data_IF_792284803187
#
_entry.id   IF_792284803187
#
_cell.length_a   1.000
_cell.length_b   1.000
_cell.length_c   1.000
_cell.angle_alpha   90.00
_cell.angle_beta   90.00
_cell.angle_gamma   90.00
#
_symmetry.space_group_name_H-M   'P 1'
#
loop_
_entity.id
_entity.type
_entity.pdbx_description
1 polymer ?
#
# COMPACT_ATOMS: atom_id res chain seq x y z
N UNK A 1 15.31 -10.47 -6.47
CA UNK A 1 14.45 -10.40 -4.68
C UNK A 1 15.16 -11.30 -4.08
N UNK A 2 14.91 -11.16 -2.59
CA UNK A 2 15.54 -12.13 -1.73
C UNK A 2 14.88 -13.22 -1.55
N UNK A 3 15.13 -14.04 -1.12
CA UNK A 3 14.52 -15.68 -0.48
C UNK A 3 13.55 -15.30 0.47
N UNK A 4 12.59 -15.67 0.50
CA UNK A 4 12.33 -16.03 2.11
C UNK A 4 12.92 -16.43 3.71
N UNK A 5 14.09 -17.44 2.74
CA UNK A 5 15.09 -17.57 4.21
C UNK A 5 16.24 -16.72 4.64
N UNK A 6 16.67 -15.63 3.66
CA UNK A 6 17.42 -14.81 3.56
C UNK A 6 16.61 -13.46 4.54
N UNK A 7 14.93 -13.12 4.07
CA UNK A 7 14.37 -12.31 5.41
C UNK A 7 14.26 -12.57 6.12
N UNK A 8 14.01 -13.91 6.44
CA UNK A 8 13.15 -14.30 7.83
C UNK A 8 13.38 -13.54 9.03
N UNK A 9 15.07 -12.89 9.20
CA UNK A 9 15.29 -12.05 10.37
C UNK A 9 15.20 -10.77 10.50
N UNK A 10 14.17 -10.54 9.28
CA UNK A 10 13.83 -8.95 8.94
C UNK A 10 11.92 -8.93 9.45
N UNK A 11 11.56 -9.97 9.33
CA UNK A 11 10.20 -10.25 9.71
C UNK A 11 9.72 -9.46 11.01
N UNK A 12 10.12 -9.40 11.80
CA UNK A 12 9.77 -8.64 13.37
C UNK A 12 9.68 -7.49 12.89
N UNK A 13 11.24 -6.71 11.99
CA UNK A 13 10.68 -4.95 11.85
C UNK A 13 10.17 -4.88 11.07
N UNK A 14 9.52 -5.69 9.79
CA UNK A 14 8.37 -5.31 8.93
C UNK A 14 7.20 -5.53 10.04
N UNK A 15 6.83 -6.23 10.56
CA UNK A 15 5.45 -6.34 11.85
C UNK A 15 5.45 -5.16 12.30
N UNK A 16 6.55 -4.43 12.86
CA UNK A 16 6.66 -3.07 14.00
C UNK A 16 6.47 -2.42 12.80
N UNK A 17 7.48 -1.67 11.27
CA UNK A 17 6.49 -0.95 10.27
C UNK A 17 5.19 -1.15 10.27
N UNK A 18 4.43 -2.27 10.05
CA UNK A 18 3.44 -2.00 9.50
C UNK A 18 2.22 -1.75 10.52
N UNK A 19 2.50 -1.59 11.91
CA UNK A 19 2.06 -1.14 12.76
C UNK A 19 1.99 0.13 12.89
N UNK A 20 3.11 0.83 12.63
CA UNK A 20 3.52 1.92 12.58
C UNK A 20 3.02 2.87 11.17
N UNK A 21 2.96 1.96 10.42
CA UNK A 21 1.73 2.29 8.89
C UNK A 21 0.27 2.49 9.34
N UNK A 22 -0.43 1.29 9.65
CA UNK A 22 -1.24 1.65 10.46
C UNK A 22 -1.94 2.67 11.11
N UNK A 23 -0.95 2.67 12.25
CA UNK A 23 -1.30 3.67 13.42
C UNK A 23 -1.14 5.31 12.46
N UNK A 24 -0.39 5.24 11.59
CA UNK A 24 -0.65 6.92 10.78
C UNK A 24 -1.74 6.65 10.10
N UNK A 25 -2.70 5.35 9.39
CA UNK A 25 -3.46 5.53 8.87
C UNK A 25 -4.48 5.91 9.18
N UNK A 26 -4.65 5.40 10.73
CA UNK A 26 -5.90 5.78 11.44
C UNK A 26 -5.84 7.08 11.82
N UNK A 27 -4.37 8.04 12.27
CA UNK A 27 -4.86 8.88 13.06
C UNK A 27 -4.89 10.25 11.82
N UNK A 28 -4.19 9.79 10.63
CA UNK A 28 -4.64 10.76 9.36
C UNK A 28 -5.95 11.24 9.17
N UNK A 29 -6.65 9.84 8.78
CA UNK A 29 -7.80 9.56 8.20
C UNK A 29 -8.63 10.50 9.63
N UNK A 30 -8.47 9.83 11.30
CA UNK A 30 -9.29 10.85 12.16
C UNK A 30 -9.29 11.89 12.28
N UNK A 31 -8.11 12.43 11.83
CA UNK A 31 -7.89 14.05 12.02
C UNK A 31 -8.53 14.39 11.34
N UNK A 32 -8.55 13.75 10.03
CA UNK A 32 -9.30 14.40 8.07
C UNK A 32 -10.96 14.11 8.75
N UNK A 33 -11.34 13.36 9.02
CA UNK A 33 -12.76 12.79 9.43
C UNK A 33 -13.19 12.35 7.63
N UNK A 34 -12.23 11.78 6.65
CA UNK A 34 -12.36 11.60 5.45
C UNK A 34 -11.34 10.50 5.01
N UNK A 35 -11.89 9.21 4.38
CA UNK A 35 -11.07 8.27 3.37
C UNK A 35 -11.13 7.25 3.68
N UNK A 36 -10.46 6.08 2.96
CA UNK A 36 -10.87 4.76 3.50
C UNK A 36 -9.68 3.57 4.74
N UNK A 37 -10.45 3.72 5.28
CA UNK A 37 -9.27 2.89 6.31
C UNK A 37 -9.36 1.33 6.27
N UNK A 38 -10.20 0.89 5.66
CA UNK A 38 -10.19 -0.68 6.19
C UNK A 38 -9.32 -1.30 4.56
N UNK A 39 -9.59 -0.53 3.26
CA UNK A 39 -8.65 -0.93 2.20
C UNK A 39 -7.73 -0.55 2.19
N UNK A 40 -7.06 0.48 2.91
CA UNK A 40 -6.03 1.01 3.16
C UNK A 40 -5.34 0.07 3.98
N UNK A 41 -5.41 -0.29 4.91
CA UNK A 41 -4.89 -1.05 6.38
C UNK A 41 -4.66 -2.47 5.50
N UNK A 42 -5.28 -3.20 4.83
CA UNK A 42 -5.87 -4.37 4.48
C UNK A 42 -4.35 -4.49 3.73
N UNK A 43 -4.38 -3.40 2.20
CA UNK A 43 -3.08 -3.55 1.75
C UNK A 43 -1.85 -3.66 2.21
N UNK A 44 -1.57 -2.99 3.47
CA UNK A 44 -0.49 -3.02 4.37
C UNK A 44 1.03 -4.09 4.24
N UNK A 45 0.62 -5.21 4.07
CA UNK A 45 1.04 -6.18 4.29
C UNK A 45 1.97 -6.68 2.50
N UNK A 46 0.86 -6.21 1.61
CA UNK A 46 1.07 -6.48 0.47
C UNK A 46 2.88 -5.10 -0.15
N UNK A 47 2.10 -4.52 0.33
CA UNK A 47 2.99 -3.22 0.25
C UNK A 47 4.46 -3.14 0.55
N UNK A 48 4.43 -3.67 2.24
CA UNK A 48 5.69 -3.83 2.32
C UNK A 48 6.69 -5.04 2.03
N UNK A 49 5.65 -6.05 1.83
CA UNK A 49 6.30 -6.93 1.08
C UNK A 49 6.94 -7.18 -0.19
N UNK A 50 5.94 -5.71 -1.07
CA UNK A 50 6.39 -5.99 -2.35
C UNK A 50 8.04 -4.71 -2.32
N UNK A 51 7.87 -3.67 -1.16
CA UNK A 51 9.18 -2.40 -0.93
C UNK A 51 10.39 -3.35 -0.37
N UNK A 52 10.17 -4.06 0.49
CA UNK A 52 11.66 -4.68 1.19
C UNK A 52 11.96 -6.06 1.10
N UNK A 53 11.10 -6.44 0.16
CA UNK A 53 11.82 -8.13 -0.47
C UNK A 53 12.45 -7.80 -1.59
N UNK A 54 12.14 -6.69 -2.19
CA UNK A 54 13.37 -6.33 -3.56
C UNK A 54 12.48 -6.97 -4.84
N UNK A 55 10.95 -7.13 -4.52
CA UNK A 55 10.18 -7.44 -5.71
C UNK A 55 10.24 -6.41 -6.26
N UNK A 56 9.74 -5.09 -5.86
CA UNK A 56 9.81 -4.01 -6.40
C UNK A 56 11.35 -3.11 -6.52
N UNK A 57 12.45 -2.90 -7.71
CA UNK A 57 13.41 -1.87 -7.68
C UNK A 57 13.20 -0.50 -7.33
N UNK A 58 13.24 -0.06 -6.18
CA UNK A 58 12.95 1.75 -6.07
C UNK A 58 13.87 2.19 -5.60
N UNK A 59 14.36 3.41 -5.49
CA UNK A 59 14.69 3.93 -4.26
C UNK A 59 13.70 5.14 -3.70
N UNK A 60 13.35 5.05 -2.48
CA UNK A 60 12.93 5.96 -1.74
C UNK A 60 13.22 7.55 -1.98
N UNK A 61 14.79 7.39 -1.67
CA UNK A 61 15.85 9.02 -1.83
C UNK A 61 15.65 9.52 -2.89
N UNK A 62 14.90 8.87 -4.07
CA UNK A 62 15.05 9.09 -6.11
C UNK A 62 13.89 8.94 -6.09
N UNK A 63 12.75 9.13 -5.52
CA UNK A 63 11.37 8.59 -6.22
C UNK A 63 11.01 8.42 -7.92
N UNK A 64 11.14 9.75 -8.54
CA UNK A 64 11.75 10.09 -10.12
C UNK A 64 12.73 9.67 -11.02
N UNK A 65 13.43 8.37 -9.96
CA UNK A 65 14.61 7.49 -10.99
C UNK A 65 14.30 6.73 -12.27
N UNK A 66 14.95 6.85 -13.50
CA UNK A 66 14.14 7.08 -14.60
C UNK A 66 13.75 5.33 -14.89
N UNK A 67 14.69 4.39 -14.46
CA UNK A 67 14.34 3.06 -14.69
C UNK A 67 14.08 2.39 -13.25
N UNK A 68 14.25 2.33 -12.53
CA UNK A 68 13.09 2.21 -11.54
C UNK A 68 11.67 1.54 -11.67
N UNK A 69 11.68 0.32 -11.13
CA UNK A 69 9.82 0.01 -11.09
C UNK A 69 9.00 0.79 -10.80
N UNK A 70 7.39 0.94 -11.90
CA UNK A 70 6.44 1.67 -11.30
C UNK A 70 5.67 1.07 -10.48
N UNK A 71 4.91 2.11 -9.80
CA UNK A 71 3.85 2.08 -8.82
C UNK A 71 2.75 2.81 -9.05
N UNK A 72 1.20 1.49 -10.00
CA UNK A 72 0.33 2.18 -9.86
C UNK A 72 -0.41 1.69 -8.60
N UNK A 73 -0.94 2.77 -8.54
CA UNK A 73 -2.39 2.36 -7.05
C UNK A 73 -3.71 2.36 -8.17
N UNK A 74 -4.09 1.24 -8.55
CA UNK A 74 -5.32 1.28 -9.10
C UNK A 74 -6.23 1.26 -8.18
N UNK A 75 -6.67 0.96 -7.06
CA UNK A 75 -7.40 1.57 -6.11
C UNK A 75 -7.31 2.62 -5.48
N UNK A 76 -7.45 3.85 -6.15
CA UNK A 76 -6.66 5.40 -6.11
C UNK A 76 -7.07 5.60 -4.67
N UNK A 77 -8.13 5.08 -4.32
CA UNK A 77 -8.83 5.68 -2.64
C UNK A 77 -7.89 5.33 -1.87
N UNK A 78 -6.97 4.01 -1.80
CA UNK A 78 -6.65 3.20 -0.86
C UNK A 78 -4.54 4.03 -0.61
N UNK A 79 -4.57 5.40 -1.20
CA UNK A 79 -3.88 6.13 -1.18
C UNK A 79 -2.85 6.23 0.38
N UNK A 80 -4.20 6.47 1.34
CA UNK A 80 -3.34 6.37 2.55
C UNK A 80 -2.49 5.55 3.07
N UNK A 81 -2.50 4.42 2.58
CA UNK A 81 -1.49 3.40 2.78
C UNK A 81 -0.38 3.84 2.43
N UNK A 82 -0.27 4.24 1.08
CA UNK A 82 1.33 4.60 0.38
C UNK A 82 1.58 5.63 0.67
N UNK A 83 0.72 6.40 1.65
CA UNK A 83 1.50 7.88 1.76
C UNK A 83 1.88 7.61 3.55
N UNK A 84 1.54 6.54 4.34
CA UNK A 84 1.59 6.43 5.40
C UNK A 84 3.00 5.70 5.19
N UNK A 85 3.30 4.70 4.57
CA UNK A 85 4.38 3.75 4.06
C UNK A 85 5.31 4.76 3.55
N UNK A 86 5.03 5.80 3.15
CA UNK A 86 6.28 6.73 2.44
C UNK A 86 6.35 7.58 3.92
N UNK A 87 5.70 7.94 4.59
CA UNK A 87 5.93 8.67 5.80
C UNK A 87 6.95 8.14 7.04
N UNK A 88 6.48 6.66 7.33
CA UNK A 88 7.36 6.11 8.00
C UNK A 88 8.78 5.64 7.52
N UNK A 89 8.82 5.18 6.19
CA UNK A 89 9.94 4.67 5.93
C UNK A 89 10.68 6.15 5.40
N UNK A 90 10.57 7.34 5.09
CA UNK A 90 11.39 8.58 5.30
C UNK A 90 11.59 8.82 6.45
N UNK A 91 10.95 8.77 7.80
CA UNK A 91 11.39 9.25 8.88
C UNK A 91 12.22 8.35 9.52
N UNK A 92 12.48 7.33 9.22
CA UNK A 92 13.15 6.01 10.18
C UNK A 92 14.61 6.35 9.12
N UNK A 93 14.47 7.21 7.76
CA UNK A 93 16.22 7.41 7.05
C UNK A 93 16.33 9.45 7.44
N UNK A 94 15.67 10.01 8.24
CA UNK A 94 15.86 11.04 8.58
C UNK A 94 16.22 11.23 9.94
N UNK A 95 15.63 9.95 11.31
CA UNK A 95 16.42 9.92 12.16
C UNK A 95 17.58 8.88 12.25
N UNK A 96 17.92 7.97 11.14
CA UNK A 96 19.21 7.93 11.02
C UNK A 96 20.34 9.02 10.36
N UNK A 97 19.90 10.18 9.59
CA UNK A 97 20.49 10.61 9.13
C UNK A 97 20.88 11.65 10.87
N UNK A 98 20.01 11.99 10.97
CA UNK A 98 20.28 12.67 12.61
C UNK A 98 21.27 12.31 13.54
N UNK A 99 21.23 10.53 13.28
CA UNK A 99 22.16 10.09 14.20
C UNK A 99 23.28 9.95 13.80
N UNK A 100 23.86 10.13 12.30
CA UNK A 100 24.90 9.49 11.88
C UNK A 100 25.68 10.64 11.43
N UNK A 101 24.90 11.37 10.93
CA UNK A 101 25.62 12.70 9.76
C UNK A 101 25.51 12.30 8.54
N UNK A 102 25.47 10.59 7.99
CA UNK A 102 25.99 9.89 6.84
C UNK A 102 24.81 10.55 5.53
N UNK A 103 25.22 11.52 4.63
CA UNK A 103 24.49 11.41 3.68
C UNK A 103 23.63 10.51 2.34
N UNK A 104 24.19 9.29 2.93
CA UNK A 104 23.51 8.05 1.86
C UNK A 104 21.68 7.90 2.57
N UNK A 105 21.53 8.53 3.91
CA UNK A 105 19.80 8.66 4.55
C UNK A 105 18.92 9.98 3.90
N UNK A 106 19.75 10.88 3.00
CA UNK A 106 18.76 11.91 2.40
C UNK A 106 18.60 11.58 1.19
N UNK A 107 17.17 12.48 1.09
CA UNK A 107 16.63 12.26 -0.46
C UNK A 107 17.72 13.28 -1.69
N UNK A 108 17.92 12.17 -2.44
CA UNK A 108 18.69 13.01 -3.23
C UNK A 108 17.82 14.69 -4.41
N UNK A 109 16.96 14.51 -4.02
CA UNK A 109 16.30 15.70 -4.92
C UNK A 109 15.93 16.98 -3.81
N UNK A 110 16.27 15.99 -2.47
CA UNK A 110 15.70 17.82 -1.67
C UNK A 110 14.33 17.29 -0.75
N UNK A 111 13.94 18.22 -0.09
CA UNK A 111 12.58 17.86 0.75
C UNK A 111 11.22 18.30 0.21
N UNK A 112 11.30 18.57 -0.91
CA UNK A 112 10.36 18.76 -1.55
C UNK A 112 9.12 17.49 -2.70
N UNK A 113 10.62 16.49 -2.44
CA UNK A 113 9.68 14.96 -2.94
C UNK A 113 9.96 14.25 -1.36
N UNK A 114 10.56 14.46 -0.86
CA UNK A 114 10.16 13.36 0.85
C UNK A 114 8.97 13.65 1.25
N UNK A 115 8.24 12.71 1.40
CA UNK A 115 7.06 12.66 1.91
C UNK A 115 7.68 12.25 3.61
N UNK A 116 6.94 13.23 4.43
CA UNK A 116 7.33 13.29 5.81
C UNK A 116 6.14 12.72 6.78
N UNK A 117 6.12 12.54 8.27
CA UNK A 117 4.87 12.29 8.53
C UNK A 117 4.16 13.93 8.84
N UNK A 118 4.67 14.81 9.36
CA UNK A 118 3.99 16.03 8.76
C UNK A 118 3.09 16.65 8.03
N UNK A 119 3.03 15.51 6.72
CA UNK A 119 2.55 15.64 5.29
C UNK A 119 1.29 14.89 5.67
N UNK A 120 1.17 14.24 6.52
CA UNK A 120 -0.17 12.97 6.69
C UNK A 120 -1.35 14.29 7.28
N UNK A 121 -0.99 14.78 7.93
CA UNK A 121 -1.90 15.84 8.82
C UNK A 121 -2.49 16.99 7.74
N UNK A 122 -1.93 16.50 6.31
CA UNK A 122 -2.63 17.99 5.23
C UNK A 122 -3.40 17.05 3.99
N UNK A 123 -3.57 15.52 4.72
CA UNK A 123 -4.76 14.94 3.68
C UNK A 123 -6.10 15.67 3.07
N UNK A 124 -6.28 16.01 2.12
CA UNK A 124 -7.46 16.62 1.26
C UNK A 124 -7.65 18.16 1.86
N UNK A 125 -6.24 18.94 2.19
CA UNK A 125 -6.62 20.17 2.37
C UNK A 125 -5.57 20.85 1.13
N UNK A 126 -6.07 22.15 0.76
CA UNK A 126 -5.37 23.05 -0.42
C UNK A 126 -4.34 23.45 0.09
N UNK A 127 -3.51 22.38 -0.99
CA UNK A 127 -2.04 22.37 -1.28
C UNK A 127 -1.69 21.50 -0.18
N UNK A 128 -2.12 20.45 0.45
CA UNK A 128 -1.79 19.05 0.62
C UNK A 128 -2.06 17.93 0.19
N UNK A 129 -1.93 16.74 0.67
CA UNK A 129 -1.88 15.50 0.23
C UNK A 129 -3.43 15.64 -0.31
N UNK A 130 -2.99 15.12 -1.73
CA UNK A 130 -4.13 14.89 -2.64
C UNK A 130 -5.29 13.57 -1.97
N UNK A 131 -6.68 13.53 -2.32
CA UNK A 131 -7.83 12.56 -1.34
C UNK A 131 -7.82 11.22 -2.06
N UNK A 132 -6.64 10.86 -3.95
CA UNK A 132 -6.99 10.10 -4.17
C UNK A 132 -4.97 9.91 -5.06
N UNK A 133 -4.87 9.14 -5.58
CA UNK A 133 -3.20 8.81 -5.85
C UNK A 133 -3.15 10.00 -7.08
N UNK A 134 -1.89 10.95 -7.07
CA UNK A 134 -1.67 12.11 -7.90
C UNK A 134 -0.22 11.67 -7.99
N UNK A 135 0.36 11.97 -9.28
CA UNK A 135 1.93 12.15 -9.59
C UNK A 135 2.62 13.40 -9.66
N UNK A 136 2.55 13.67 -8.23
CA UNK A 136 2.78 15.54 -8.13
C UNK A 136 3.80 15.29 -6.63
N UNK A 137 4.33 16.37 -6.97
CA UNK A 137 5.40 16.70 -5.77
C UNK A 137 6.25 16.18 -4.44
N UNK A 138 5.32 15.69 -3.68
CA UNK A 138 6.00 14.51 -2.41
C UNK A 138 5.54 13.02 -2.99
N UNK A 139 4.15 12.85 -4.27
CA UNK A 139 3.78 11.74 -4.35
C UNK A 139 4.11 10.89 -5.93
N UNK A 140 5.22 11.80 -6.33
CA UNK A 140 6.11 10.73 -7.50
C UNK A 140 6.38 9.69 -7.34
N UNK A 141 6.15 8.80 -6.56
CA UNK A 141 6.04 7.58 -5.89
C UNK A 141 4.90 6.71 -6.87
N UNK A 142 3.91 7.58 -7.27
CA UNK A 142 2.67 6.95 -7.93
C UNK A 142 3.44 7.17 -9.69
N UNK A 143 2.79 6.51 -10.22
CA UNK A 143 3.16 7.13 -11.49
C UNK A 143 2.12 7.46 -12.48
N UNK A 144 0.71 7.25 -11.68
CA UNK A 144 -0.30 7.66 -12.77
C UNK A 144 -1.53 8.32 -11.76
N UNK A 145 -1.86 9.43 -12.38
CA UNK A 145 -3.12 9.79 -11.30
C UNK A 145 -4.58 8.81 -11.51
N UNK A 146 -5.12 8.40 -10.71
CA UNK A 146 -6.03 7.47 -10.18
C UNK A 146 -7.10 8.12 -9.51
N UNK A 147 -7.89 7.37 -9.24
CA UNK A 147 -9.21 7.30 -8.43
C UNK A 147 -10.47 6.06 -8.39
N UNK A 148 -11.41 6.37 -9.12
CA UNK A 148 -11.95 4.96 -9.62
C UNK A 148 -11.53 3.63 -9.48
N UNK A 149 -12.01 2.98 -9.23
CA UNK A 149 -11.44 1.43 -8.85
C UNK A 149 -11.19 1.07 -10.26
N UNK A 150 -10.78 -0.02 -10.70
CA UNK A 150 -10.35 -0.18 -11.86
C UNK A 150 -9.84 0.62 -12.88
N UNK A 151 -9.70 1.68 -13.02
CA UNK A 151 -9.56 2.83 -14.28
C UNK A 151 -7.79 2.60 -14.04
N UNK A 152 -6.94 2.59 -13.12
CA UNK A 152 -5.53 2.16 -13.06
C UNK A 152 -5.22 0.91 -13.98
N UNK A 153 -5.96 0.31 -14.19
CA UNK A 153 -5.10 -1.07 -14.75
C UNK A 153 -5.15 -0.76 -16.55
N UNK A 154 -5.65 0.04 -17.13
CA UNK A 154 -5.40 0.40 -18.41
C UNK A 154 -4.12 0.98 -18.91
N UNK A 155 -3.83 2.52 -18.00
CA UNK A 155 -2.98 2.39 -17.81
C UNK A 155 -1.27 1.92 -17.48
N UNK A 156 -1.56 1.03 -15.71
CA UNK A 156 -0.29 0.43 -16.01
C UNK A 156 0.08 -0.92 -16.75
N UNK A 157 -1.04 -1.37 -17.77
CA UNK A 157 -0.67 -2.36 -18.92
C UNK A 157 -0.16 -1.72 -20.10
N UNK A 158 -0.88 -0.12 -19.82
CA UNK A 158 0.29 0.55 -21.24
C UNK A 158 1.42 1.36 -21.05
N UNK A 159 2.02 1.60 -19.55
CA UNK A 159 2.89 2.07 -18.83
C UNK A 159 4.27 0.63 -19.68
N UNK A 160 3.43 -0.55 -18.61
CA UNK A 160 4.25 -1.76 -19.55
C UNK A 160 4.86 -2.19 -20.86
N UNK A 161 3.79 -2.07 -21.73
CA UNK A 161 3.91 -1.79 -22.91
C UNK A 161 4.93 -0.91 -23.73
N UNK A 162 5.06 0.33 -23.22
CA UNK A 162 5.61 1.18 -23.68
C UNK A 162 7.69 0.61 -23.09
N UNK A 163 7.47 0.63 -22.04
CA UNK A 163 8.34 0.08 -21.54
C UNK A 163 9.04 -1.12 -22.23
N UNK A 164 8.11 -2.23 -22.48
CA UNK A 164 8.85 -3.11 -23.75
C UNK A 164 9.01 -2.50 -24.74
N UNK A 165 8.53 -1.42 -25.38
CA UNK A 165 8.36 -0.78 -27.08
C UNK A 165 9.97 -0.03 -27.03
N UNK A 166 9.97 0.74 -25.34
CA UNK A 166 11.03 1.39 -25.11
C UNK A 166 12.49 0.46 -25.27
N UNK A 167 12.48 -0.81 -25.02
CA UNK A 167 13.69 -1.46 -25.15
C UNK A 167 13.81 -1.78 -23.37
N UNK A 168 13.11 -1.60 -22.45
CA UNK A 168 13.38 -1.62 -21.24
C UNK A 168 12.64 -2.48 -20.62
N UNK A 169 12.24 -3.19 -20.70
CA UNK A 169 11.10 -4.16 -20.90
C UNK A 169 11.74 -5.47 -19.08
N UNK A 170 12.78 -4.73 -18.98
CA UNK A 170 12.86 -5.90 -17.73
C UNK A 170 12.67 -4.65 -16.38
N UNK A 171 12.22 -3.07 -16.47
CA UNK A 171 11.61 -2.57 -15.82
C UNK A 171 10.23 -3.29 -15.53
N UNK A 172 9.32 -2.80 -14.19
CA UNK A 172 7.98 -4.28 -13.92
C UNK A 172 7.03 -2.91 -13.64
N UNK A 173 6.24 -2.92 -13.83
CA UNK A 173 5.07 -2.21 -13.33
C UNK A 173 4.02 -2.94 -12.42
N UNK A 174 3.73 -2.53 -10.78
CA UNK A 174 3.40 -3.22 -10.17
C UNK A 174 1.79 -2.37 -10.08
N UNK A 175 0.89 -2.73 -10.47
CA UNK A 175 -0.64 -2.08 -10.33
C UNK A 175 -1.22 -2.58 -8.79
N UNK A 176 -1.77 -2.22 -8.16
CA UNK A 176 -2.14 -2.39 -6.77
C UNK A 176 -3.32 -2.42 -6.63
N UNK A 177 -4.36 -3.29 -6.78
CA UNK A 177 -6.31 -3.30 -6.15
C UNK A 177 -6.78 -3.99 -5.78
N UNK A 178 -8.11 -4.13 -5.10
CA UNK A 178 -9.07 -4.89 -4.45
C UNK A 178 -10.05 -5.58 -5.49
N UNK A 179 -10.65 -6.44 -4.87
CA UNK A 179 -11.62 -7.25 -5.55
C UNK A 179 -12.73 -6.28 -6.39
N UNK A 180 -13.11 -4.98 -5.82
CA UNK A 180 -14.22 -3.81 -6.16
C UNK A 180 -13.68 -3.52 -7.62
N UNK A 181 -12.05 -3.21 -8.05
CA UNK A 181 -11.44 -3.05 -9.42
C UNK A 181 -11.90 -4.30 -10.38
N UNK A 182 -11.90 -5.20 -9.41
CA UNK A 182 -11.93 -6.37 -10.95
C UNK A 182 -13.20 -6.17 -11.58
N UNK A 183 -14.39 -6.31 -11.23
CA UNK A 183 -15.78 -6.13 -11.77
C UNK A 183 -16.07 -5.26 -13.24
N UNK A 184 -14.67 -4.33 -12.80
CA UNK A 184 -14.89 -3.27 -13.94
C UNK A 184 -14.66 -3.58 -15.23
N UNK A 185 -15.29 -3.34 -16.59
CA UNK A 185 -14.90 -4.02 -18.05
C UNK A 185 -13.68 -3.41 -18.30
N UNK A 186 -12.89 -2.52 -17.30
CA UNK A 186 -12.01 -2.03 -18.43
C UNK A 186 -10.77 -2.70 -18.15
N UNK A 187 -11.07 -3.25 -16.37
CA UNK A 187 -9.92 -4.34 -16.30
C UNK A 187 -9.91 -5.98 -16.91
N UNK A 188 -11.37 -6.25 -17.14
CA UNK A 188 -11.31 -7.31 -18.21
C UNK A 188 -10.63 -7.36 -19.47
N UNK A 189 -10.68 -5.88 -20.22
CA UNK A 189 -10.30 -5.28 -21.50
C UNK A 189 -8.43 -5.68 -21.12
N UNK A 190 -8.45 -5.06 -20.09
CA UNK A 190 -6.62 -4.61 -20.20
C UNK A 190 -6.09 -6.44 -19.86
N UNK A 191 -7.13 -7.49 -18.71
CA UNK A 191 -6.12 -8.69 -18.64
C UNK A 191 -6.50 -9.49 -19.89
N UNK A 192 -7.11 -9.29 -20.66
CA UNK A 192 -6.87 -10.05 -21.93
C UNK A 192 -5.81 -9.52 -23.31
N UNK A 193 -6.05 -8.09 -23.05
CA UNK A 193 -4.70 -7.06 -23.67
C UNK A 193 -3.44 -7.52 -23.35
N UNK A 194 -3.59 -7.40 -21.73
CA UNK A 194 -1.54 -7.84 -21.10
C UNK A 194 -1.12 -8.97 -21.82
N UNK A 195 -2.10 -10.35 -21.31
CA UNK A 195 -1.95 -11.72 -22.10
C UNK A 195 -1.30 -11.78 -23.48
N UNK A 196 -2.58 -11.19 -24.32
CA UNK A 196 -2.37 -10.64 -26.14
C UNK A 196 -1.04 -10.19 -26.34
N UNK A 197 -0.43 -8.93 -25.31
CA UNK A 197 0.51 -8.24 -25.85
C UNK A 197 2.00 -9.00 -25.35
N UNK A 198 2.14 -9.96 -24.30
CA UNK A 198 3.10 -10.64 -23.79
C UNK A 198 3.42 -9.78 -22.59
N UNK A 199 2.73 -9.07 -21.64
CA UNK A 199 3.40 -7.70 -20.72
C UNK A 199 3.56 -8.55 -19.62
N UNK A 200 4.59 -9.73 -19.47
CA UNK A 200 5.83 -10.41 -18.45
C UNK A 200 6.69 -9.58 -17.72
N UNK A 201 5.99 -7.96 -17.73
CA UNK A 201 6.83 -6.57 -16.76
C UNK A 201 5.65 -6.16 -15.91
N UNK A 202 4.30 -6.89 -16.13
CA UNK A 202 3.37 -5.79 -15.46
C UNK A 202 2.89 -7.41 -14.49
N UNK A 203 2.83 -6.33 -13.14
CA UNK A 203 2.53 -7.37 -12.15
C UNK A 203 1.47 -6.39 -11.22
N UNK A 204 0.34 -7.65 -11.11
CA UNK A 204 -1.07 -7.42 -10.16
C UNK A 204 -0.69 -7.53 -8.73
N UNK A 205 -1.36 -6.70 -8.01
CA UNK A 205 -1.08 -7.89 -6.67
C UNK A 205 -2.48 -6.89 -6.26
N UNK A 206 -3.58 -8.11 -5.61
CA UNK A 206 -4.71 -8.28 -5.97
C UNK A 206 -4.96 -8.78 -3.91
N UNK A 207 -5.40 -7.00 -3.33
CA UNK A 207 -5.73 -7.76 -2.10
C UNK A 207 -7.14 -8.26 -1.90
N UNK A 208 -7.21 -9.25 -1.49
CA UNK A 208 -8.51 -10.48 -1.61
C UNK A 208 -8.73 -10.15 -0.43
N UNK A 209 -9.78 -9.70 0.21
CA UNK A 209 -10.59 -9.14 1.27
C UNK A 209 -12.35 -9.85 1.17
N UNK A 210 -12.94 -9.60 0.44
CA UNK A 210 -14.12 -10.06 -0.27
C UNK A 210 -15.54 -8.78 -0.27
N UNK A 211 -14.58 -7.62 -0.07
CA UNK A 211 -15.48 -6.93 0.55
C UNK A 211 -15.39 -5.32 -0.22
N UNK A 212 -16.21 -4.38 -0.92
CA UNK A 212 -16.53 -3.33 -1.44
C UNK A 212 -17.02 -2.39 -0.51
N UNK A 213 -17.79 -1.60 -1.00
CA UNK A 213 -18.62 -0.46 -0.40
C UNK A 213 -20.00 -1.09 0.10
N UNK A 214 -20.51 -2.07 -0.54
CA UNK A 214 -21.79 -2.51 -0.29
C UNK A 214 -21.96 -3.46 0.69
N UNK A 215 -22.84 -4.03 1.21
CA UNK A 215 -22.81 -5.11 2.76
C UNK A 215 -22.80 -6.55 2.04
N UNK A 216 -23.05 -6.79 0.48
CA UNK A 216 -22.77 -8.07 0.30
C UNK A 216 -21.09 -8.21 -0.36
N UNK A 217 -20.69 -9.44 0.22
CA UNK A 217 -19.39 -9.91 -0.37
C UNK A 217 -19.19 -10.60 -1.81
N UNK A 218 -17.93 -9.87 -1.95
CA UNK A 218 -18.12 -10.21 -3.80
C UNK A 218 -18.15 -11.62 -3.80
N UNK A 219 -17.66 -12.38 -3.30
CA UNK A 219 -18.06 -14.07 -3.57
C UNK A 219 -19.67 -14.39 -3.34
N UNK A 220 -20.63 -13.02 -3.19
CA UNK A 220 -22.02 -14.07 -3.47
C UNK A 220 -22.76 -13.09 -5.29
N UNK A 221 -21.35 -11.96 -5.51
CA UNK A 221 -22.04 -11.18 -6.51
C UNK A 221 -21.40 -11.66 -7.91
N UNK A 222 -19.71 -11.96 -7.81
CA UNK A 222 -19.10 -12.78 -8.43
C UNK A 222 -18.93 -13.67 -8.60
N UNK A 223 -19.09 -14.53 -9.80
CA UNK A 223 -18.73 -16.22 -9.85
C UNK A 223 -17.04 -16.14 -10.17
N UNK A 224 -16.91 -17.39 -9.24
CA UNK A 224 -15.42 -17.73 -9.34
C UNK A 224 -14.14 -16.69 -7.98
N UNK A 225 -13.07 -16.81 -8.47
CA UNK A 225 -12.10 -15.88 -7.60
C UNK A 225 -11.45 -15.45 -7.84
N UNK A 226 -10.63 -14.29 -7.51
CA UNK A 226 -9.49 -13.59 -8.18
C UNK A 226 -8.81 -14.01 -8.77
N UNK A 227 -7.85 -15.53 -8.47
CA UNK A 227 -7.36 -16.05 -8.88
C UNK A 227 -7.60 -16.62 -10.31
N UNK A 228 -9.35 -17.27 -10.38
CA UNK A 228 -9.81 -18.06 -11.75
C UNK A 228 -9.61 -16.80 -12.31
N UNK A 229 -10.25 -15.56 -12.36
CA UNK A 229 -10.34 -14.67 -13.33
C UNK A 229 -9.47 -14.52 -14.18
N UNK A 230 -7.52 -14.40 -13.33
CA UNK A 230 -6.33 -14.47 -14.00
C UNK A 230 -5.93 -15.34 -14.41
N UNK A 231 -6.42 -16.28 -13.85
CA UNK A 231 -5.68 -17.68 -14.67
C UNK A 231 -6.56 -18.27 -15.53
N UNK A 232 -7.81 -17.77 -16.11
CA UNK A 232 -8.64 -17.67 -17.05
C UNK A 232 -8.33 -17.25 -18.61
N UNK A 233 -7.46 -15.46 -18.19
CA UNK A 233 -6.68 -15.18 -18.82
C UNK A 233 -5.56 -15.29 -19.38
N UNK A 234 -5.20 -16.72 -18.85
CA UNK A 234 -3.58 -17.48 -19.22
C UNK A 234 -2.57 -16.11 -18.16
N UNK A 235 -2.71 -15.52 -17.54
CA UNK A 235 -1.69 -15.51 -16.34
C UNK A 235 -1.17 -15.92 -15.40
N UNK A 236 -0.17 -15.74 -15.39
CA UNK A 236 0.63 -16.50 -14.28
C UNK A 236 0.25 -16.11 -12.68
N UNK A 237 -0.33 -16.80 -11.74
CA UNK A 237 -0.89 -16.91 -10.17
C UNK A 237 -0.06 -17.09 -9.26
N UNK A 238 0.33 -16.90 -8.49
CA UNK A 238 0.66 -17.40 -6.96
C UNK A 238 -0.11 -16.53 -6.09
N UNK A 239 -0.19 -16.91 -4.68
CA UNK A 239 -0.71 -16.33 -3.31
C UNK A 239 -0.44 -16.81 -2.16
N UNK A 240 -1.33 -16.21 -1.27
CA UNK A 240 -1.50 -16.25 0.53
C UNK A 240 -2.29 -16.51 0.36
N UNK A 241 -2.93 -17.43 1.49
CA UNK A 241 -4.11 -17.60 1.96
C UNK A 241 -4.06 -16.76 3.47
N UNK A 242 -3.05 -16.18 3.59
CA UNK A 242 -3.09 -15.52 4.73
C UNK A 242 -1.85 -14.30 4.61
N UNK A 243 -2.29 -13.21 4.72
CA UNK A 243 -1.41 -12.26 4.16
C UNK A 243 -0.27 -11.62 5.75
N UNK A 244 -0.82 -12.16 7.00
CA UNK A 244 -0.30 -12.09 7.86
C UNK A 244 1.18 -12.62 8.27
N UNK A 245 1.54 -13.93 7.36
CA UNK A 245 1.93 -14.70 7.31
C UNK A 245 3.03 -14.22 6.23
N UNK A 246 4.17 -13.47 6.84
CA UNK A 246 5.41 -12.38 6.21
C UNK A 246 6.26 -13.40 5.23
N UNK A 247 6.25 -14.88 5.80
CA UNK A 247 6.99 -16.59 5.49
C UNK A 247 6.65 -16.04 3.93
N UNK A 248 5.31 -16.76 4.55
CA UNK A 248 4.06 -17.70 2.87
C UNK A 248 3.72 -16.40 2.05
N UNK A 249 4.05 -15.29 1.97
CA UNK A 249 3.28 -14.34 0.86
C UNK A 249 4.72 -13.89 0.43
N UNK A 250 5.99 -13.82 1.27
CA UNK A 250 7.50 -13.40 0.75
C UNK A 250 7.30 -14.97 -0.78
N UNK A 251 7.38 -15.72 -0.22
CA UNK A 251 7.52 -17.03 -0.47
C UNK A 251 6.39 -17.09 -2.70
N UNK A 252 5.36 -16.79 -2.29
CA UNK A 252 4.22 -16.94 -3.45
C UNK A 252 4.84 -15.51 -3.98
N UNK A 253 5.35 -14.79 -3.36
CA UNK A 253 6.00 -13.50 -4.57
C UNK A 253 7.70 -14.26 -4.82
N UNK A 254 8.50 -14.48 -4.64
CA UNK A 254 9.53 -15.35 -4.94
C UNK A 254 9.27 -16.48 -5.67
N UNK A 255 8.36 -16.91 -5.90
CA UNK A 255 7.90 -17.94 -6.80
C UNK A 255 6.80 -17.37 -7.89
N UNK A 256 6.81 -16.79 -7.68
CA UNK A 256 5.88 -15.74 -9.12
C UNK A 256 7.01 -15.06 -9.89
N UNK A 257 8.31 -14.68 -8.90
CA UNK A 257 9.08 -13.74 -9.97
C UNK A 257 10.24 -14.50 -10.35
N UNK A 258 10.78 -14.92 -9.44
CA UNK A 258 12.08 -16.02 -9.35
C UNK A 258 11.99 -17.44 -9.90
N UNK A 259 11.19 -18.42 -8.91
CA UNK A 259 11.63 -19.67 -9.00
C UNK A 259 10.61 -20.04 -10.63
N UNK A 260 9.44 -19.76 -10.47
CA UNK A 260 8.14 -20.45 -11.38
C UNK A 260 8.05 -18.91 -12.94
N UNK A 261 9.22 -18.00 -12.67
CA UNK A 261 8.92 -16.65 -13.86
C UNK A 261 8.77 -17.23 -15.10
N UNK A 262 7.89 -17.01 -15.82
CA UNK A 262 7.51 -17.32 -16.80
C UNK A 262 7.58 -15.70 -17.93
N UNK A 263 8.16 -16.15 -18.84
CA UNK A 263 8.36 -14.99 -20.13
C UNK A 263 6.72 -14.93 -20.68
N UNK A 264 6.60 -13.89 -21.31
CA UNK A 264 5.54 -13.14 -21.91
C UNK A 264 4.34 -13.79 -21.25
N UNK A 265 4.30 -13.54 -20.29
CA UNK A 265 3.33 -13.96 -19.60
C UNK A 265 3.09 -13.20 -18.06
N UNK A 266 2.27 -12.29 -18.39
CA UNK A 266 1.81 -11.42 -17.01
C UNK A 266 1.61 -11.84 -15.40
N UNK A 267 1.81 -10.96 -14.55
CA UNK A 267 1.48 -12.20 -13.39
C UNK A 267 0.70 -11.31 -12.66
N UNK A 268 -0.06 -11.70 -11.54
CA UNK A 268 -0.52 -11.93 -10.68
C UNK A 268 -0.33 -12.27 -9.17
N UNK A 269 -0.03 -11.95 -8.02
CA UNK A 269 -0.22 -11.92 -6.38
C UNK A 269 -1.43 -11.43 -5.79
N UNK A 270 -2.02 -12.74 -5.26
CA UNK A 270 -2.75 -11.91 -4.11
C UNK A 270 -2.58 -12.48 -2.64
N UNK A 271 -3.05 -11.63 -1.76
CA UNK A 271 -3.20 -11.89 -0.39
C UNK A 271 -4.81 -11.74 -0.06
N UNK A 272 -4.87 -13.08 0.73
CA UNK A 272 -6.28 -13.31 1.47
C UNK A 272 -5.88 -12.18 2.80
N UNK A 273 -6.91 -11.52 3.20
CA UNK A 273 -7.01 -10.59 4.18
C UNK A 273 -7.93 -10.42 4.98
N UNK A 274 -8.41 -9.77 5.79
CA UNK A 274 -9.75 -9.22 6.47
C UNK A 274 -9.64 -7.50 6.92
N UNK A 275 -10.60 -7.00 5.54
CA UNK A 275 -10.48 -5.50 5.51
C UNK A 275 -11.55 -5.17 7.21
N UNK A 276 -10.37 -4.34 7.31
CA UNK A 276 -10.62 -3.63 8.26
C UNK A 276 -9.73 -4.20 9.89
N UNK A 277 -8.78 -5.09 9.25
CA UNK A 277 -8.43 -5.93 10.53
C UNK A 277 -7.27 -4.48 11.54
N UNK A 278 -7.52 -5.80 12.49
CA UNK A 278 -6.70 -4.22 13.99
C UNK A 278 -7.63 -3.25 14.10
N UNK A 279 -8.58 -2.83 13.21
CA UNK A 279 -9.62 -1.44 13.23
C UNK A 279 -11.02 -1.75 13.80
N UNK A 280 -11.18 -2.39 14.21
CA UNK A 280 -12.77 -2.92 15.08
C UNK A 280 -13.67 -2.46 14.53
N UNK A 281 -13.99 -1.92 13.28
CA UNK A 281 -14.93 -2.01 11.98
C UNK A 281 -14.08 -3.15 10.87
N UNK A 282 -15.17 -3.59 10.27
CA UNK A 282 -14.68 -4.84 9.52
C UNK A 282 -15.38 -4.93 8.19
N UNK A 283 -14.80 -5.24 7.34
CA UNK A 283 -15.89 -5.47 5.93
C UNK A 283 -16.31 -4.41 5.43
N UNK A 284 -17.53 -4.01 4.60
CA UNK A 284 -17.99 -2.92 4.45
C UNK A 284 -18.36 -1.45 5.00
N UNK A 285 -18.51 -1.61 6.25
CA UNK A 285 -18.43 -0.64 7.58
C UNK A 285 -16.90 0.18 7.30
N UNK A 286 -15.89 -0.67 7.26
CA UNK A 286 -14.21 -0.42 7.33
C UNK A 286 -14.44 0.81 5.92
N UNK A 287 -15.29 0.48 4.73
CA UNK A 287 -14.84 1.41 3.42
C UNK A 287 -14.25 2.52 3.76
N UNK A 288 -15.20 3.41 3.70
CA UNK A 288 -14.96 4.45 3.51
C UNK A 288 -15.73 6.11 4.97
N UNK A 289 -15.52 5.05 6.07
CA UNK A 289 -15.54 5.57 7.44
C UNK A 289 -14.64 5.61 8.22
N UNK A 290 -13.85 6.76 8.16
CA UNK A 290 -12.81 6.81 9.90
C UNK A 290 -13.61 6.92 10.97
N UNK A 291 -12.97 6.62 12.16
CA UNK A 291 -13.11 6.47 13.44
C UNK A 291 -13.64 8.10 13.73
N UNK A 292 -14.94 7.94 14.55
CA UNK A 292 -15.05 9.63 14.95
C UNK A 292 -14.02 9.96 15.93
N UNK A 293 -13.96 11.32 15.71
CA UNK A 293 -12.86 11.48 16.75
C UNK A 293 -13.28 11.20 18.05
N UNK A 294 -12.28 10.82 19.06
CA UNK A 294 -11.94 10.68 20.32
C UNK A 294 -12.77 9.53 20.79
N UNK A 295 -13.44 8.88 19.86
CA UNK A 295 -14.30 7.63 20.03
C UNK A 295 -13.16 6.85 20.37
N UNK A 296 -14.43 5.80 21.11
CA UNK A 296 -13.71 4.62 22.13
C UNK A 296 -13.08 3.61 20.76
N UNK A 297 -13.46 3.06 20.10
CA UNK A 297 -12.64 2.27 18.78
C UNK A 297 -10.76 2.85 18.50
N UNK A 298 -11.14 4.38 18.09
CA UNK A 298 -10.34 5.51 17.57
C UNK A 298 -9.21 5.05 18.96
N UNK A 299 -8.99 5.28 20.04
CA UNK A 299 -8.27 5.16 21.20
C UNK A 299 -7.83 3.58 21.26
N UNK A 300 -9.02 3.12 21.40
CA UNK A 300 -8.62 1.65 21.45
C UNK A 300 -7.49 1.17 20.59
N UNK A 301 -7.08 1.61 19.50
CA UNK A 301 -5.94 0.82 18.51
C UNK A 301 -5.03 1.21 18.58
N UNK A 302 -4.80 2.59 19.54
CA UNK A 302 -3.73 3.42 19.93
C UNK A 302 -3.28 2.44 21.37
N UNK A 303 -4.36 2.41 22.14
CA UNK A 303 -3.67 1.18 23.24
C UNK A 303 -3.08 -0.45 22.68
N UNK A 304 -3.98 -0.88 21.45
CA UNK A 304 -3.58 -2.09 21.40
C UNK A 304 -1.79 -2.05 21.18
N UNK A 305 -1.47 -0.61 20.77
CA UNK A 305 -0.18 -0.23 20.00
C UNK A 305 0.78 -0.18 21.00
N UNK A 306 0.48 0.87 21.94
CA UNK A 306 0.75 0.88 23.33
C UNK A 306 1.12 0.22 23.61
N UNK A 307 0.45 -1.28 24.47
CA UNK A 307 0.24 -2.26 25.28
C UNK A 307 1.55 -3.00 24.40
N UNK A 308 1.20 -3.80 22.66
CA UNK A 308 2.13 -4.28 22.20
C UNK A 308 3.40 -4.12 22.23
N UNK A 309 3.86 -2.83 22.51
CA UNK A 309 5.37 -2.14 22.21
C UNK A 309 5.54 -1.53 23.63
N UNK A 310 4.89 -1.56 24.77
CA UNK A 310 5.39 -0.99 26.08
C UNK A 310 5.83 0.30 25.75
N UNK A 311 5.11 0.62 24.97
CA UNK A 311 5.08 2.64 25.21
C UNK A 311 4.09 3.58 25.45
N UNK A 312 4.90 4.48 26.43
CA UNK A 312 3.27 5.34 26.91
C UNK A 312 3.69 6.87 25.94
N UNK A 313 2.39 7.13 26.01
CA UNK A 313 1.94 8.41 25.39
C UNK A 313 1.79 9.48 26.73
N UNK A 314 2.36 10.82 26.59
CA UNK A 314 2.35 11.86 27.35
C UNK A 314 0.94 12.03 27.16
N UNK A 315 -0.29 12.42 27.97
CA UNK A 315 -1.71 12.83 28.09
C UNK A 315 -2.63 11.83 26.76
N UNK A 316 -2.05 10.98 26.61
CA UNK A 316 -3.10 10.08 25.96
C UNK A 316 -4.16 9.22 26.49
N UNK A 317 -5.28 9.92 25.67
CA UNK A 317 -6.93 9.50 26.09
C UNK A 317 -7.54 10.63 27.31
N UNK A 318 -6.11 11.65 27.14
CA UNK A 318 -6.52 12.47 28.37
C UNK A 318 -8.16 13.06 27.85
N UNK A 319 -9.46 13.74 28.55
CA UNK A 319 -11.17 14.21 27.88
C UNK A 319 -10.76 15.39 27.85
N UNK A 320 -9.71 16.18 28.30
CA UNK A 320 -9.64 17.73 28.84
C UNK A 320 -8.43 18.26 27.61
N UNK A 321 -7.86 17.49 26.52
CA UNK A 321 -6.77 17.82 25.57
C UNK A 321 -7.46 18.84 24.82
N UNK A 322 -7.28 20.04 25.23
CA UNK A 322 -7.81 21.24 24.68
C UNK A 322 -7.73 21.41 23.08
N UNK A 323 -6.79 20.51 22.82
CA UNK A 323 -6.48 20.40 21.01
C UNK A 323 -6.40 19.17 20.66
N UNK A 324 -7.78 18.64 20.00
CA UNK A 324 -7.17 17.40 19.44
C UNK A 324 -6.16 17.05 18.14
N UNK A 325 -6.08 18.47 17.86
CA UNK A 325 -4.82 18.17 16.63
C UNK A 325 -3.37 18.29 17.15
N UNK A 326 -3.39 18.55 18.74
CA UNK A 326 -2.01 18.62 18.64
C UNK A 326 -1.76 16.88 19.58
N UNK A 327 -2.97 16.88 20.09
CA UNK A 327 -2.75 15.02 20.83
C UNK A 327 -2.49 14.39 19.47
N UNK A 328 -3.12 14.62 18.19
CA UNK A 328 -2.59 14.06 16.93
C UNK A 328 -1.05 14.28 16.34
N UNK A 329 -0.80 15.24 16.70
CA UNK A 329 0.91 15.62 16.27
C UNK A 329 1.22 15.17 17.00
N UNK A 330 1.27 15.07 18.54
CA UNK A 330 1.93 13.99 18.97
C UNK A 330 2.14 12.34 19.24
N UNK A 331 0.43 11.97 18.94
CA UNK A 331 0.48 10.70 18.91
C UNK A 331 1.64 10.47 17.33
N UNK A 332 1.65 11.00 16.87
CA UNK A 332 2.39 10.47 15.12
C UNK A 332 3.80 11.12 15.56
N UNK A 333 4.14 11.61 16.22
CA UNK A 333 5.53 12.01 16.45
C UNK A 333 6.17 10.45 17.13
N UNK A 334 5.81 10.65 18.12
CA UNK A 334 5.52 9.12 19.16
C UNK A 334 6.12 7.82 18.13
N UNK A 335 4.79 7.41 17.09
CA UNK A 335 4.47 6.54 15.84
C UNK A 335 5.59 6.64 15.12
N UNK A 336 6.40 7.62 14.77
CA UNK A 336 7.47 7.93 13.65
C UNK A 336 9.02 7.99 14.33
#
# INVERSE_FOLDING_TARGET
>A
MKSPVELNQYFKYWEITKDLIDQCIDIMLNLRQSGHPGGSRSKVHGMLTTLLSGAMRWDIREPGKRFADRFVLVAGHDNPMVYSTLAVLNEALRIKYNQTGEKRYLNYKGQEHQLVWEDLLTLRRKGGLPGHAEMAGKTLFFKFNTGPSGHGSPPAAGEALALKLAGVGDVKVFAFEGEGGLTTGATHETLNSAWGLGLDNLVYYVDWNDYGIDSRPFSSIVHGSPDDLFTQKGWHVEGCDNNEDWKKFTQAYYDLLVTNHQKLVPKMIYAKSRKGRGYYVYDEKSHGVPHKRNSELFWKTKLDFTDKYSVQFHDFGAPEAESWGDQVKQAIFYFT
#
